data_IF_588062596716
#
_entry.id   IF_588062596716
#
_cell.length_a   1.000
_cell.length_b   1.000
_cell.length_c   1.000
_cell.angle_alpha   90.00
_cell.angle_beta   90.00
_cell.angle_gamma   90.00
#
_symmetry.space_group_name_H-M   'P 1'
#
loop_
_entity.id
_entity.type
_entity.pdbx_description
1 polymer ?
#
# COMPACT_ATOMS: atom_id res chain seq x y z
N UNK A 1 10.21 -3.33 -9.47
CA UNK A 1 8.90 -3.64 -10.10
C UNK A 1 8.98 -4.79 -10.80
N UNK A 2 9.52 -5.16 -12.04
CA UNK A 2 9.76 -5.93 -13.29
C UNK A 2 9.93 -7.62 -12.42
N UNK A 3 10.61 -7.66 -11.36
CA UNK A 3 10.11 -9.20 -10.91
C UNK A 3 8.88 -9.41 -10.23
N UNK A 4 8.19 -8.90 -9.09
CA UNK A 4 6.81 -8.61 -9.06
C UNK A 4 5.62 -8.84 -9.97
N UNK A 5 6.06 -8.31 -11.00
CA UNK A 5 5.20 -8.41 -12.59
C UNK A 5 5.27 -9.73 -12.92
N UNK A 6 6.21 -10.26 -13.26
CA UNK A 6 6.62 -11.72 -13.65
C UNK A 6 5.76 -12.53 -12.91
N UNK A 7 6.51 -12.65 -11.61
CA UNK A 7 6.14 -13.48 -10.56
C UNK A 7 4.03 -13.76 -10.46
N UNK A 8 3.62 -11.92 -10.32
CA UNK A 8 2.15 -12.32 -10.66
C UNK A 8 1.76 -12.67 -11.59
N UNK A 9 1.72 -12.77 -12.86
CA UNK A 9 2.27 -13.34 -14.27
C UNK A 9 2.10 -14.99 -14.38
N UNK A 10 2.62 -15.05 -13.71
CA UNK A 10 3.08 -16.65 -13.90
C UNK A 10 1.84 -17.41 -12.72
N UNK A 11 1.80 -16.88 -11.63
CA UNK A 11 0.61 -17.41 -10.74
C UNK A 11 -0.64 -17.35 -11.50
N UNK A 12 -0.81 -15.86 -12.05
CA UNK A 12 -2.40 -16.16 -12.46
C UNK A 12 -2.35 -17.43 -13.91
N UNK A 13 -1.22 -17.00 -14.28
CA UNK A 13 -1.26 -18.16 -15.47
C UNK A 13 -1.39 -19.91 -15.03
N UNK A 14 -0.55 -19.97 -13.77
CA UNK A 14 -0.68 -21.26 -13.15
C UNK A 14 -2.22 -21.33 -12.23
N UNK A 15 -2.90 -20.32 -12.04
CA UNK A 15 -4.04 -20.53 -10.90
C UNK A 15 -4.86 -19.66 -11.58
N UNK A 16 -6.09 -20.49 -12.37
CA UNK A 16 -7.22 -20.09 -13.54
C UNK A 16 -7.94 -19.42 -12.50
N UNK A 17 -8.08 -20.22 -10.96
CA UNK A 17 -9.31 -20.13 -9.78
C UNK A 17 -8.57 -19.68 -8.49
N UNK A 18 -7.34 -18.61 -8.89
CA UNK A 18 -6.81 -18.19 -7.93
C UNK A 18 -8.35 -16.91 -7.28
N UNK A 19 -8.59 -16.91 -6.00
CA UNK A 19 -9.71 -15.51 -5.03
C UNK A 19 -8.86 -14.47 -5.53
N UNK A 20 -7.88 -14.71 -4.61
CA UNK A 20 -7.57 -13.66 -3.51
C UNK A 20 -5.72 -13.53 -4.03
N UNK A 21 -5.23 -11.86 -4.22
CA UNK A 21 -3.54 -11.79 -4.05
C UNK A 21 -3.54 -10.69 -3.30
N UNK A 22 -1.95 -10.74 -2.43
CA UNK A 22 -2.00 -9.73 -1.96
C UNK A 22 -0.31 -9.12 -2.42
N UNK A 23 -0.29 -7.65 -2.17
CA UNK A 23 0.61 -7.02 -2.37
C UNK A 23 1.52 -6.51 -1.38
N UNK A 24 3.09 -6.99 -0.44
CA UNK A 24 2.83 -6.58 0.69
C UNK A 24 4.11 -5.37 0.88
N UNK A 25 4.07 -5.13 0.04
CA UNK A 25 4.78 -3.50 0.06
C UNK A 25 4.30 -2.85 -1.70
N UNK A 26 4.75 -1.18 -1.24
CA UNK A 26 5.05 -0.56 -2.69
C UNK A 26 5.15 -1.26 -4.39
N UNK A 27 6.79 -1.86 -4.00
CA UNK A 27 7.28 -1.93 -5.81
C UNK A 27 6.76 -3.64 -5.98
N UNK A 28 5.94 -4.53 -4.92
CA UNK A 28 5.57 -5.48 -5.05
C UNK A 28 3.57 -5.41 -5.78
N UNK A 29 3.07 -4.33 -4.93
CA UNK A 29 2.05 -4.32 -5.09
C UNK A 29 1.68 -3.34 -6.37
N UNK A 30 2.41 -2.38 -6.78
CA UNK A 30 2.49 -1.94 -7.82
C UNK A 30 2.71 -3.08 -9.05
N UNK A 31 3.41 -3.53 -8.71
CA UNK A 31 3.86 -4.94 -10.04
C UNK A 31 2.62 -5.93 -9.98
N UNK A 32 2.30 -6.24 -9.08
CA UNK A 32 0.66 -7.08 -8.72
C UNK A 32 -0.11 -6.41 -9.73
N UNK A 33 -0.41 -5.49 -9.42
CA UNK A 33 -1.47 -5.22 -9.96
C UNK A 33 -1.58 -4.57 -11.26
N UNK A 34 -0.69 -4.26 -12.12
CA UNK A 34 -0.04 -4.32 -13.23
C UNK A 34 -0.20 -5.30 -14.00
N UNK A 35 0.27 -6.58 -13.38
CA UNK A 35 -0.28 -7.92 -14.30
C UNK A 35 -1.63 -8.40 -13.51
N UNK A 36 -2.23 -8.14 -12.61
CA UNK A 36 -3.31 -8.20 -12.70
C UNK A 36 -4.38 -7.82 -13.67
N UNK A 37 -3.95 -6.02 -13.87
CA UNK A 37 -4.75 -5.97 -14.82
C UNK A 37 -4.27 -6.20 -16.38
N UNK A 38 -3.38 -6.37 -16.63
CA UNK A 38 -2.48 -6.73 -17.89
C UNK A 38 -3.40 -8.49 -18.44
N UNK A 39 -3.10 -9.15 -17.31
CA UNK A 39 -4.03 -10.41 -17.42
C UNK A 39 -5.53 -10.70 -17.86
N UNK A 40 -5.79 -9.72 -17.44
CA UNK A 40 -7.87 -9.28 -17.40
C UNK A 40 -7.79 -10.10 -15.97
N UNK A 41 -7.31 -9.78 -15.06
CA UNK A 41 -8.09 -10.17 -13.53
C UNK A 41 -8.80 -8.94 -12.66
N UNK A 42 -8.01 -7.99 -13.35
CA UNK A 42 -8.96 -6.90 -12.52
C UNK A 42 -10.46 -6.91 -12.28
N UNK A 43 -10.65 -7.06 -10.91
CA UNK A 43 -12.37 -7.22 -10.56
C UNK A 43 -12.90 -8.91 -10.26
N UNK A 44 -11.92 -9.59 -11.01
CA UNK A 44 -12.08 -11.16 -11.35
C UNK A 44 -11.60 -11.68 -9.86
N UNK A 45 -10.57 -11.14 -9.33
CA UNK A 45 -10.33 -11.63 -7.80
C UNK A 45 -9.84 -10.37 -7.14
N UNK A 46 -10.12 -10.79 -5.49
CA UNK A 46 -9.82 -9.83 -4.18
C UNK A 46 -8.16 -9.55 -4.97
N UNK A 47 -7.85 -8.73 -4.92
CA UNK A 47 -6.63 -7.80 -4.55
C UNK A 47 -6.16 -6.61 -4.02
N UNK A 48 -4.80 -7.18 -3.08
CA UNK A 48 -5.37 -6.00 -1.76
C UNK A 48 -3.29 -5.48 -2.01
N UNK A 49 -3.40 -4.38 -1.83
CA UNK A 49 -1.85 -3.53 -1.94
C UNK A 49 -1.40 -3.28 -0.64
N UNK A 50 -0.71 -2.37 -0.20
CA UNK A 50 0.32 -1.99 0.55
C UNK A 50 0.87 -0.63 0.19
N UNK A 51 1.44 0.62 1.08
CA UNK A 51 1.30 1.65 0.59
C UNK A 51 0.31 2.85 -0.43
N UNK A 52 1.21 3.74 -0.60
CA UNK A 52 -0.15 5.06 -0.89
C UNK A 52 0.17 6.10 -2.42
N UNK A 53 0.91 5.49 -3.25
CA UNK A 53 1.75 5.93 -4.43
C UNK A 53 0.42 6.32 -5.29
N UNK A 54 0.88 7.03 -6.20
CA UNK A 54 -0.38 7.59 -7.19
C UNK A 54 -0.58 6.22 -8.17
N UNK A 55 0.62 5.58 -8.28
CA UNK A 55 -0.21 4.13 -9.32
C UNK A 55 -0.74 3.15 -8.51
N UNK A 56 -0.34 2.86 -7.09
CA UNK A 56 -1.74 2.45 -6.24
C UNK A 56 -3.66 3.07 -6.52
N UNK A 57 -2.89 4.68 -5.82
CA UNK A 57 -4.42 4.86 -5.51
C UNK A 57 -4.89 4.55 -7.31
N UNK A 58 -4.26 4.94 -8.42
CA UNK A 58 -5.16 4.75 -10.02
C UNK A 58 -5.78 3.54 -9.81
N UNK A 59 -5.02 2.27 -9.41
CA UNK A 59 -5.63 0.92 -9.29
C UNK A 59 -6.76 1.08 -8.40
N UNK A 60 -6.59 1.25 -7.28
CA UNK A 60 -7.74 1.08 -6.19
C UNK A 60 -8.82 2.11 -6.73
N UNK A 61 -8.77 3.20 -7.84
CA UNK A 61 -10.19 3.81 -8.25
C UNK A 61 -10.55 2.97 -9.28
N UNK A 62 -9.83 3.00 -10.09
CA UNK A 62 -10.06 1.59 -11.21
C UNK A 62 -10.51 0.48 -11.20
N UNK A 63 -10.57 -0.01 -9.71
CA UNK A 63 -10.91 -1.35 -9.35
C UNK A 63 -9.95 -2.54 -9.42
N UNK A 64 -8.45 -2.41 -9.61
CA UNK A 64 -7.89 -3.19 -10.21
C UNK A 64 -7.39 -3.71 -8.62
N UNK A 65 -7.42 -2.60 -8.16
CA UNK A 65 -7.06 -3.07 -6.08
C UNK A 65 -8.33 -3.05 -5.65
N UNK A 66 -8.59 -3.92 -4.80
CA UNK A 66 -10.18 -3.73 -3.93
C UNK A 66 -9.87 -2.62 -2.93
N UNK A 67 -8.24 -2.43 -2.89
CA UNK A 67 -7.80 -1.46 -1.34
C UNK A 67 -6.38 -2.07 -1.26
N UNK A 68 -5.74 -0.80 -0.69
CA UNK A 68 -4.43 -0.47 -0.38
C UNK A 68 -4.38 -0.24 1.54
N UNK A 69 -3.20 -1.01 2.30
CA UNK A 69 -3.25 -0.38 3.66
C UNK A 69 -1.81 0.41 3.25
N UNK A 70 -2.05 1.93 3.72
CA UNK A 70 -1.41 2.53 4.09
C UNK A 70 -0.54 3.51 5.46
N UNK A 71 0.63 3.44 5.18
CA UNK A 71 1.11 3.74 6.56
C UNK A 71 0.83 5.28 6.35
N UNK A 72 1.65 5.84 7.48
CA UNK A 72 2.21 7.33 7.85
C UNK A 72 3.62 7.55 7.75
N UNK A 73 3.82 7.53 6.42
CA UNK A 73 5.26 7.47 6.16
C UNK A 73 5.91 8.45 6.80
N UNK A 74 5.31 9.98 6.13
CA UNK A 74 5.96 10.98 6.50
C UNK A 74 5.70 11.25 8.01
N UNK A 75 4.84 11.02 8.87
CA UNK A 75 4.91 10.91 10.42
C UNK A 75 5.82 10.03 11.06
N UNK A 76 6.22 8.76 10.46
CA UNK A 76 7.62 8.30 10.92
C UNK A 76 8.77 9.27 10.63
N UNK A 77 9.21 10.25 9.78
CA UNK A 77 9.79 11.36 9.22
C UNK A 77 10.16 12.34 10.47
N UNK A 78 8.96 12.80 10.55
CA UNK A 78 8.52 13.86 11.29
C UNK A 78 8.94 13.53 13.03
N UNK A 79 8.35 12.46 13.53
CA UNK A 79 8.18 12.05 14.78
C UNK A 79 9.85 11.16 15.12
N UNK A 80 10.46 10.45 14.24
CA UNK A 80 11.95 10.45 14.05
C UNK A 80 12.60 11.32 14.61
N UNK A 81 12.33 12.61 13.78
CA UNK A 81 13.56 13.73 14.04
C UNK A 81 12.95 14.49 14.81
N UNK A 82 11.91 15.09 16.03
CA UNK A 82 11.69 15.31 16.97
C UNK A 82 12.00 14.58 18.47
N UNK A 83 11.71 12.99 17.71
CA UNK A 83 12.18 12.39 18.93
C UNK A 83 13.78 12.62 19.73
N UNK A 84 14.46 12.93 18.17
CA UNK A 84 15.66 12.71 18.43
C UNK A 84 16.20 14.04 19.23
N UNK A 85 15.12 14.76 18.74
CA UNK A 85 15.41 16.68 19.11
C UNK A 85 15.37 16.20 21.03
N UNK A 86 13.89 15.37 21.24
CA UNK A 86 14.04 15.45 22.74
C UNK A 86 14.99 14.72 23.25
N UNK A 87 15.64 13.76 22.83
CA UNK A 87 16.60 12.76 23.47
C UNK A 87 18.05 13.70 23.67
N UNK A 88 18.38 14.89 22.55
CA UNK A 88 19.37 15.30 23.11
C UNK A 88 18.96 16.24 23.91
N UNK A 89 17.80 16.90 24.51
CA UNK A 89 17.94 17.51 25.69
C UNK A 89 17.55 16.97 27.05
N UNK A 90 17.88 15.51 26.94
CA UNK A 90 17.62 14.54 27.79
C UNK A 90 16.38 14.38 28.18
N UNK A 91 15.11 14.91 27.71
CA UNK A 91 13.72 14.24 27.86
C UNK A 91 13.94 13.15 27.73
N UNK A 92 12.76 12.53 28.42
CA UNK A 92 11.92 10.92 28.29
C UNK A 92 10.69 10.99 26.89
N UNK A 93 11.56 9.66 26.33
CA UNK A 93 10.61 9.61 25.26
C UNK A 93 10.13 8.06 25.30
N UNK A 94 8.87 7.91 24.25
CA UNK A 94 8.68 6.32 24.27
C UNK A 94 9.45 5.71 23.35
N UNK A 95 9.55 4.64 23.66
CA UNK A 95 10.72 3.30 23.26
C UNK A 95 9.78 2.79 22.08
N UNK A 96 8.08 2.80 21.72
CA UNK A 96 7.82 2.31 20.04
C UNK A 96 6.59 3.43 19.86
N UNK A 97 6.78 3.66 18.89
CA UNK A 97 5.74 4.95 18.88
C UNK A 97 4.93 4.15 17.41
N UNK A 98 3.28 4.28 17.55
CA UNK A 98 2.43 3.98 16.73
C UNK A 98 2.11 5.22 15.55
N UNK A 99 2.25 4.84 14.24
CA UNK A 99 2.67 5.72 13.55
C UNK A 99 1.03 5.89 12.42
N UNK A 100 0.18 4.35 13.05
CA UNK A 100 -0.79 4.11 12.69
C UNK A 100 -1.14 3.71 10.87
N UNK A 101 -1.92 3.17 10.66
CA UNK A 101 -2.76 2.60 9.02
C UNK A 101 -3.59 3.37 8.81
N UNK A 102 -3.86 3.34 7.32
CA UNK A 102 -5.31 3.56 7.05
C UNK A 102 -5.40 2.20 5.64
N UNK A 103 -6.94 1.95 5.75
CA UNK A 103 -7.10 1.09 4.83
C UNK A 103 -7.84 1.39 3.84
N UNK A 104 -7.28 2.20 2.99
CA UNK A 104 -7.63 2.78 1.87
C UNK A 104 -8.35 1.87 0.80
N UNK A 105 -9.76 2.16 0.51
CA UNK A 105 -10.50 1.70 -0.80
C UNK A 105 -11.15 2.67 -1.80
N UNK A 106 -12.01 1.96 -2.59
CA UNK A 106 -12.78 3.50 -3.72
C UNK A 106 -13.70 4.28 -2.97
N UNK A 107 -14.19 3.36 -1.92
CA UNK A 107 -15.19 4.69 -0.90
C UNK A 107 -14.76 5.44 -0.05
N UNK A 108 -13.29 5.12 0.21
CA UNK A 108 -13.01 6.59 1.31
C UNK A 108 -11.13 7.50 0.69
N UNK A 109 -10.81 7.33 -0.23
CA UNK A 109 -9.84 7.41 -0.75
C UNK A 109 -9.53 8.75 -1.02
N UNK A 110 -10.78 9.55 -1.13
CA UNK A 110 -10.93 10.93 -0.89
C UNK A 110 -11.01 11.93 0.28
N UNK A 111 -11.44 10.74 1.05
CA UNK A 111 -11.36 11.35 2.44
C UNK A 111 -9.89 11.87 3.19
N UNK A 112 -10.46 12.85 3.84
CA UNK A 112 -9.09 13.81 4.33
C UNK A 112 -8.24 12.61 5.61
N UNK A 113 -8.80 11.67 5.97
CA UNK A 113 -8.08 10.54 6.66
C UNK A 113 -6.95 9.97 5.36
N UNK A 114 -7.25 9.85 4.07
CA UNK A 114 -6.93 9.00 3.41
C UNK A 114 -5.95 9.79 2.33
N UNK A 115 -6.27 10.89 2.01
CA UNK A 115 -5.68 11.68 1.91
C UNK A 115 -4.35 12.83 3.10
N UNK A 116 -4.37 12.20 4.10
CA UNK A 116 -3.10 12.51 5.26
C UNK A 116 -2.14 11.37 5.28
N UNK A 117 -2.39 10.56 4.73
CA UNK A 117 -1.28 9.92 3.99
C UNK A 117 -1.43 9.01 3.02
N UNK A 118 -1.53 9.10 2.05
CA UNK A 118 -1.20 9.01 0.54
C UNK A 118 -0.20 9.95 -0.25
N UNK A 119 0.38 9.63 -1.24
CA UNK A 119 1.94 10.49 -1.70
C UNK A 119 2.03 10.34 -3.04
#
# INVERSE_FOLDING_TARGET
MTKALNQTEDVLGSNPDLAAIFGANEPTAVGMARAVKQKGFAGKIVAVGFDGNSDLQNFVRDGTLDGIVVQSSYQMGYKGVDTIGKLIKGEKVEKVIDTGVVYVTKENIDSEEAKGVLY
#
